data_IF_499710252584
#
_entry.id   IF_499710252584
#
_cell.length_a   1.000
_cell.length_b   1.000
_cell.length_c   1.000
_cell.angle_alpha   90.00
_cell.angle_beta   90.00
_cell.angle_gamma   90.00
#
_symmetry.space_group_name_H-M   'P 1'
#
loop_
_entity.id
_entity.type
_entity.pdbx_description
1 polymer ?
#
# COMPACT_ATOMS: atom_id res chain seq x y z
N UNK A 1 13.83 14.71 9.35
CA UNK A 1 13.26 15.89 9.45
C UNK A 1 12.19 15.82 10.45
N UNK A 2 12.37 16.16 11.65
CA UNK A 2 11.30 16.31 12.61
C UNK A 2 10.48 17.54 12.17
N UNK A 3 9.21 17.12 12.43
CA UNK A 3 8.48 18.15 11.90
C UNK A 3 7.50 18.70 13.53
N UNK A 4 8.20 20.11 13.54
CA UNK A 4 7.22 21.25 14.67
C UNK A 4 6.42 20.22 14.48
N UNK A 5 6.09 20.68 15.99
CA UNK A 5 4.37 20.43 16.96
C UNK A 5 3.19 21.10 16.37
N UNK A 6 2.87 21.01 14.88
CA UNK A 6 1.82 21.19 14.49
C UNK A 6 0.69 20.02 14.82
N UNK A 7 -0.40 20.68 14.70
CA UNK A 7 -1.33 19.60 14.91
C UNK A 7 -1.86 18.67 13.89
N UNK A 8 -1.23 17.40 14.20
CA UNK A 8 -1.38 16.04 12.77
C UNK A 8 -2.79 16.39 12.46
N UNK A 9 -2.81 16.32 11.11
CA UNK A 9 -4.26 16.03 10.61
C UNK A 9 -5.46 14.75 10.92
N UNK A 10 -6.38 15.16 11.28
CA UNK A 10 -7.37 13.69 11.51
C UNK A 10 -8.00 13.23 9.98
N UNK A 11 -8.02 11.79 10.37
CA UNK A 11 -8.57 11.09 9.15
C UNK A 11 -10.12 10.68 9.77
N UNK A 12 -10.90 10.62 9.14
CA UNK A 12 -12.30 9.99 9.95
C UNK A 12 -12.86 9.24 9.17
N UNK A 13 -13.18 8.14 10.17
CA UNK A 13 -13.02 6.65 9.03
C UNK A 13 -15.09 5.90 9.28
N UNK A 14 -15.56 6.01 8.20
CA UNK A 14 -16.87 5.45 8.70
C UNK A 14 -17.85 6.57 8.47
N UNK A 15 -17.76 7.90 7.93
CA UNK A 15 -18.26 9.06 7.63
C UNK A 15 -19.05 8.79 6.19
N UNK A 16 -20.29 9.23 5.89
CA UNK A 16 -21.24 8.72 5.18
C UNK A 16 -20.41 9.62 3.74
N UNK A 17 -20.02 8.25 2.48
CA UNK A 17 -19.80 8.46 1.06
C UNK A 17 -18.25 8.86 1.59
N UNK A 18 -17.72 8.55 2.87
CA UNK A 18 -16.15 8.57 2.72
C UNK A 18 -15.80 6.86 2.62
N UNK A 19 -14.30 7.01 1.96
CA UNK A 19 -13.37 6.03 1.26
C UNK A 19 -12.49 6.52 2.13
N UNK A 20 -11.66 5.42 2.47
CA UNK A 20 -10.23 4.57 2.96
C UNK A 20 -9.02 4.86 1.20
N UNK A 21 -8.11 5.82 1.61
CA UNK A 21 -7.11 5.56 0.26
C UNK A 21 -6.19 4.92 0.52
N UNK A 22 -5.50 4.12 -0.49
CA UNK A 22 -3.62 3.94 -0.09
C UNK A 22 -2.91 5.19 0.74
N UNK A 23 -3.25 5.83 0.06
CA UNK A 23 -2.62 7.29 0.75
C UNK A 23 -2.90 7.84 1.71
N UNK A 24 -3.81 7.36 2.67
CA UNK A 24 -4.70 7.78 3.90
C UNK A 24 -3.82 6.64 4.81
N UNK A 25 -3.72 5.46 4.33
CA UNK A 25 -3.42 4.19 5.44
C UNK A 25 -1.80 4.92 5.34
N UNK A 26 -1.06 5.18 4.15
CA UNK A 26 0.63 5.30 4.54
C UNK A 26 0.33 6.10 5.36
N UNK A 27 -0.09 7.56 5.20
CA UNK A 27 -0.18 8.91 6.79
C UNK A 27 -0.32 7.98 7.33
N UNK A 28 -1.28 7.50 7.94
CA UNK A 28 -1.40 6.89 9.13
C UNK A 28 -0.12 6.00 9.41
N UNK A 29 -0.09 5.27 8.45
CA UNK A 29 1.08 4.30 8.60
C UNK A 29 2.51 4.55 9.41
N UNK A 30 2.84 6.12 8.48
CA UNK A 30 4.04 6.60 8.95
C UNK A 30 3.77 7.73 10.17
N UNK A 31 2.56 7.84 10.64
CA UNK A 31 2.49 9.02 11.67
C UNK A 31 1.97 10.16 11.48
N UNK A 32 2.05 10.65 10.05
CA UNK A 32 1.59 11.67 9.37
C UNK A 32 0.20 12.31 9.88
N UNK A 33 -0.82 11.52 9.83
CA UNK A 33 -2.35 11.91 10.11
C UNK A 33 -2.64 11.03 11.78
N UNK A 34 -3.85 11.84 12.48
CA UNK A 34 -3.86 10.52 13.37
C UNK A 34 -5.50 10.04 12.80
N UNK A 35 -6.07 9.22 13.56
CA UNK A 35 -8.06 8.53 13.17
C UNK A 35 -8.08 8.99 14.15
N UNK A 36 -9.83 9.09 13.49
CA UNK A 36 -10.89 9.27 14.51
C UNK A 36 -12.22 8.54 13.88
N UNK A 37 -12.95 7.74 14.55
CA UNK A 37 -13.73 7.39 14.04
C UNK A 37 -15.37 8.16 13.51
N UNK A 38 -16.15 7.86 12.88
CA UNK A 38 -17.40 8.89 12.43
C UNK A 38 -18.10 8.90 13.82
N UNK A 39 -19.08 9.50 14.35
CA UNK A 39 -19.93 9.74 15.51
C UNK A 39 -21.15 8.49 15.26
N UNK A 40 -21.51 8.99 14.38
CA UNK A 40 -23.21 8.40 13.79
C UNK A 40 -22.54 6.98 13.07
N UNK A 41 -21.20 6.79 13.03
CA UNK A 41 -20.97 5.68 12.81
C UNK A 41 -20.61 4.38 13.94
N UNK A 42 -20.14 5.29 14.80
CA UNK A 42 -19.93 4.85 16.25
C UNK A 42 -21.17 4.39 16.97
N UNK A 43 -22.41 5.17 16.92
CA UNK A 43 -24.03 5.61 17.34
C UNK A 43 -24.49 4.21 16.92
N UNK A 44 -24.30 3.70 15.90
CA UNK A 44 -24.68 2.22 14.99
C UNK A 44 -24.84 0.89 15.87
N UNK A 45 -23.27 1.05 16.57
CA UNK A 45 -22.75 -0.07 17.12
C UNK A 45 -22.75 -0.17 18.91
N UNK A 46 -23.55 1.17 19.17
CA UNK A 46 -24.03 1.19 20.42
C UNK A 46 -25.51 0.73 20.83
N UNK A 47 -26.33 0.30 19.52
CA UNK A 47 -27.67 -0.15 19.69
C UNK A 47 -27.50 -1.72 19.19
N UNK A 48 -26.45 -2.26 19.08
CA UNK A 48 -26.45 -3.82 18.97
C UNK A 48 -26.24 -4.44 20.25
N UNK A 49 -27.08 -5.54 20.76
CA UNK A 49 -27.34 -6.71 21.69
C UNK A 49 -25.86 -7.18 21.73
N UNK A 50 -24.97 -7.07 21.56
CA UNK A 50 -23.50 -8.17 21.49
C UNK A 50 -23.74 -9.28 23.15
N UNK A 51 -23.71 -10.66 22.67
CA UNK A 51 -23.41 -11.62 23.74
C UNK A 51 -21.85 -11.30 24.08
N UNK A 52 -22.04 -11.81 25.58
CA UNK A 52 -20.75 -11.74 26.16
C UNK A 52 -19.45 -12.67 26.03
N UNK A 53 -18.66 -12.23 26.59
CA UNK A 53 -17.09 -11.96 25.58
C UNK A 53 -17.16 -13.76 26.19
N UNK A 54 -15.50 -14.42 25.01
CA UNK A 54 -15.53 -15.60 25.49
C UNK A 54 -13.78 -15.29 25.59
N UNK A 55 -13.27 -16.37 26.07
CA UNK A 55 -11.87 -16.37 25.81
C UNK A 55 -11.32 -16.95 25.01
N UNK A 56 -10.47 -16.38 23.86
CA UNK A 56 -9.93 -16.53 23.05
C UNK A 56 -8.77 -17.77 22.82
N UNK A 57 -9.32 -18.84 22.26
CA UNK A 57 -8.03 -20.26 22.58
C UNK A 57 -6.43 -19.98 21.84
N UNK A 58 -5.62 -20.34 22.14
CA UNK A 58 -4.14 -19.61 21.45
C UNK A 58 -3.67 -21.02 21.05
N UNK A 59 -3.57 -20.75 19.84
CA UNK A 59 -1.87 -21.50 18.99
C UNK A 59 -2.08 -20.39 18.35
N UNK A 60 -0.75 -20.15 17.93
CA UNK A 60 -0.22 -18.63 17.22
C UNK A 60 1.44 -19.35 16.94
N UNK A 61 1.45 -19.38 15.42
CA UNK A 61 2.58 -18.78 14.69
C UNK A 61 2.89 -16.96 14.58
N UNK A 62 3.41 -16.62 14.85
CA UNK A 62 3.36 -15.18 15.73
C UNK A 62 4.13 -14.76 14.34
N UNK A 63 3.39 -13.61 13.56
CA UNK A 63 3.72 -12.85 12.32
C UNK A 63 3.91 -11.53 12.80
N UNK A 64 5.03 -11.30 13.21
CA UNK A 64 5.22 -9.77 13.83
C UNK A 64 5.70 -9.06 12.75
N UNK A 65 4.75 -7.97 12.71
CA UNK A 65 5.13 -6.78 11.97
C UNK A 65 5.39 -5.83 12.24
N UNK A 66 6.25 -4.48 11.56
CA UNK A 66 6.76 -3.56 11.78
C UNK A 66 5.96 -3.01 12.74
N UNK A 67 6.00 -1.93 13.05
CA UNK A 67 5.36 -0.54 13.71
C UNK A 67 4.50 0.00 12.45
N UNK A 68 5.07 0.41 11.05
CA UNK A 68 4.25 1.34 10.28
C UNK A 68 3.01 -0.06 9.65
N UNK A 69 3.80 -1.48 9.48
CA UNK A 69 2.56 -2.35 8.96
C UNK A 69 1.51 -2.51 10.03
N UNK A 70 1.91 -2.53 11.35
CA UNK A 70 1.15 -2.84 12.50
C UNK A 70 -0.20 -1.93 12.00
N UNK A 71 0.40 -0.35 12.53
CA UNK A 71 -0.66 0.84 11.92
C UNK A 71 -1.26 0.28 10.78
N UNK A 72 -0.88 0.23 9.63
CA UNK A 72 -1.69 0.21 8.21
C UNK A 72 -2.58 -1.03 8.38
N UNK A 73 -2.12 -2.16 8.96
CA UNK A 73 -3.40 -3.12 9.17
C UNK A 73 -4.34 -2.57 10.51
N UNK A 74 -3.94 -2.33 11.12
CA UNK A 74 -5.41 -1.63 12.15
C UNK A 74 -6.51 -0.46 11.68
N UNK A 75 -5.46 0.37 10.82
CA UNK A 75 -6.39 1.79 10.31
C UNK A 75 -7.54 0.89 9.43
N UNK A 76 -6.46 -0.66 8.68
CA UNK A 76 -7.34 -1.30 8.01
C UNK A 76 -8.79 -1.83 8.49
N UNK A 77 -8.15 -2.45 9.21
CA UNK A 77 -9.09 -3.26 10.32
C UNK A 77 -10.04 -2.61 10.84
N UNK A 78 -9.87 -1.66 11.62
CA UNK A 78 -11.19 -0.27 11.80
C UNK A 78 -11.92 -0.05 10.68
N UNK A 79 -11.56 0.63 9.44
CA UNK A 79 -12.41 0.86 8.54
C UNK A 79 -13.08 -0.19 7.71
N UNK A 80 -12.76 -1.80 8.03
CA UNK A 80 -13.32 -2.83 7.67
C UNK A 80 -14.91 -3.00 8.33
N UNK A 81 -14.02 -2.57 9.55
CA UNK A 81 -15.26 -3.18 10.74
C UNK A 81 -16.35 -2.17 10.53
N UNK A 82 -15.96 -1.14 11.12
CA UNK A 82 -16.64 0.20 10.86
C UNK A 82 -17.78 -0.46 9.16
N UNK A 83 -17.59 -0.04 8.04
CA UNK A 83 -18.00 -0.65 7.23
C UNK A 83 -19.28 -2.13 6.71
N UNK A 84 -18.76 -2.70 8.15
CA UNK A 84 -18.88 -3.96 7.75
C UNK A 84 -20.86 -3.91 9.22
N UNK A 85 -21.67 -4.67 8.75
CA UNK A 85 -22.42 -4.81 9.25
C UNK A 85 -22.94 -5.72 10.25
N UNK A 86 -21.61 -5.84 11.30
CA UNK A 86 -21.13 -7.08 12.30
C UNK A 86 -21.65 -6.57 14.03
N UNK A 87 -21.75 -6.96 14.40
CA UNK A 87 -22.41 -6.73 15.60
C UNK A 87 -20.70 -6.77 16.53
N UNK A 88 -19.94 -5.82 16.34
CA UNK A 88 -18.67 -5.37 17.23
C UNK A 88 -19.41 -4.29 17.66
N UNK A 89 -18.42 -4.14 19.38
CA UNK A 89 -19.04 -3.59 20.32
C UNK A 89 -18.41 -1.90 19.96
N UNK A 90 -18.82 -1.05 20.28
CA UNK A 90 -18.33 0.26 20.52
C UNK A 90 -16.83 0.07 20.90
N UNK A 91 -16.54 -0.46 21.77
CA UNK A 91 -14.92 -0.44 23.05
C UNK A 91 -14.25 -1.08 21.92
N UNK A 92 -14.36 -2.08 21.87
CA UNK A 92 -13.56 -2.68 20.54
C UNK A 92 -13.10 -1.81 19.62
N UNK A 93 -13.63 -0.93 19.16
CA UNK A 93 -13.38 0.02 17.94
C UNK A 93 -12.92 0.83 18.58
N UNK A 94 -12.87 1.56 20.00
CA UNK A 94 -12.00 2.38 20.27
C UNK A 94 -10.42 2.44 20.77
N UNK A 95 -10.78 1.34 21.52
CA UNK A 95 -9.58 0.35 21.28
C UNK A 95 -8.26 0.42 20.89
N UNK A 96 -9.27 -0.08 19.45
CA UNK A 96 -8.35 0.11 18.58
C UNK A 96 -8.09 1.39 18.04
N UNK A 97 -8.83 1.95 17.70
CA UNK A 97 -8.54 3.55 17.61
C UNK A 97 -7.19 4.55 18.32
N UNK A 98 -7.26 4.30 19.99
CA UNK A 98 -6.64 4.64 20.64
C UNK A 98 -5.06 3.66 20.72
N UNK A 99 -5.18 2.59 20.02
CA UNK A 99 -3.47 1.48 20.32
C UNK A 99 -3.14 2.50 18.87
N UNK A 100 -3.99 2.77 17.47
CA UNK A 100 -3.37 3.21 16.08
C UNK A 100 -3.03 4.58 16.91
N UNK A 101 -3.08 5.60 17.39
CA UNK A 101 -2.51 6.88 18.37
C UNK A 101 -1.45 6.76 19.15
N UNK A 102 -1.00 5.65 19.50
CA UNK A 102 0.17 5.28 20.70
C UNK A 102 1.60 5.79 19.76
N UNK A 103 2.51 6.68 20.43
CA UNK A 103 3.71 6.24 20.09
C UNK A 103 4.91 5.20 19.48
N UNK A 104 4.79 4.00 20.62
CA UNK A 104 5.11 3.11 20.12
C UNK A 104 4.58 2.10 20.78
N UNK A 105 5.10 0.61 20.35
CA UNK A 105 4.61 -0.63 20.94
C UNK A 105 3.87 -1.24 19.75
N UNK A 106 3.40 -0.82 18.67
CA UNK A 106 3.06 -1.62 17.33
C UNK A 106 3.15 -2.79 16.83
N UNK A 107 4.99 -2.72 17.38
CA UNK A 107 5.40 -4.26 16.61
C UNK A 107 6.03 -5.21 17.71
N UNK A 108 4.65 -5.36 18.98
CA UNK A 108 4.68 -6.16 19.88
C UNK A 108 2.97 -6.73 19.44
N UNK A 109 2.50 -6.28 18.43
CA UNK A 109 0.94 -6.90 17.98
C UNK A 109 1.09 -8.24 17.08
N UNK A 110 0.62 -9.05 17.89
CA UNK A 110 0.67 -10.45 16.89
C UNK A 110 -0.60 -10.79 15.85
N UNK A 111 -0.32 -10.36 14.67
CA UNK A 111 -1.10 -11.09 13.25
C UNK A 111 -1.26 -12.47 13.48
N UNK A 112 -0.50 -13.17 13.99
CA UNK A 112 -0.56 -14.56 13.57
C UNK A 112 -1.86 -15.21 13.62
N UNK A 113 -2.73 -14.89 14.61
CA UNK A 113 -4.30 -15.61 14.76
C UNK A 113 -4.83 -14.65 15.26
N UNK A 114 -6.10 -14.17 15.00
CA UNK A 114 -7.97 -13.65 15.44
C UNK A 114 -6.93 -13.55 16.99
N UNK A 115 -6.95 -15.18 17.82
CA UNK A 115 -6.81 -14.65 19.22
C UNK A 115 -5.59 -13.75 20.04
N UNK A 116 -4.50 -13.97 19.10
CA UNK A 116 -3.40 -13.62 19.25
C UNK A 116 -3.54 -11.93 19.37
N UNK A 117 -3.87 -11.46 18.23
CA UNK A 117 -4.18 -10.26 17.71
C UNK A 117 -4.59 -9.62 18.95
N UNK A 118 -5.80 -9.87 19.45
CA UNK A 118 -6.63 -9.69 20.49
C UNK A 118 -5.90 -9.49 22.00
N UNK A 119 -5.57 -10.55 22.57
CA UNK A 119 -4.39 -10.68 23.36
C UNK A 119 -3.51 -9.74 23.12
N UNK A 120 -2.61 -9.31 22.29
CA UNK A 120 -1.42 -8.49 22.18
C UNK A 120 -2.37 -6.94 22.09
N UNK A 121 -3.23 -6.72 21.97
CA UNK A 121 -4.23 -4.85 21.81
C UNK A 121 -4.44 -5.03 23.53
N UNK A 122 -4.95 -5.67 24.18
CA UNK A 122 -4.98 -5.27 25.57
C UNK A 122 -3.99 -5.57 26.44
N UNK A 123 -3.36 -6.20 26.15
CA UNK A 123 -1.52 -6.45 26.67
C UNK A 123 -1.25 -5.03 26.42
N UNK A 124 -0.67 -4.53 25.56
CA UNK A 124 -0.73 -3.15 24.86
C UNK A 124 -1.04 -2.00 25.68
N UNK A 125 -2.36 -2.39 25.93
CA UNK A 125 -3.12 -0.73 26.67
C UNK A 125 -2.66 -1.28 28.04
N UNK A 126 -2.06 -2.16 28.50
CA UNK A 126 -2.23 -2.37 29.93
C UNK A 126 -3.33 -2.05 30.71
N UNK A 127 -4.23 -2.84 29.99
CA UNK A 127 -5.83 -2.56 30.66
C UNK A 127 -5.32 -4.72 31.26
N UNK A 128 -5.61 -4.99 32.55
CA UNK A 128 -5.68 -6.10 32.75
C UNK A 128 -6.76 -7.06 32.41
N UNK A 129 -6.47 -8.31 32.00
CA UNK A 129 -7.50 -9.48 31.21
C UNK A 129 -8.67 -9.39 32.03
N UNK A 130 -8.63 -8.98 33.67
CA UNK A 130 -9.54 -9.07 34.41
C UNK A 130 -10.57 -8.14 34.77
N UNK A 131 -10.82 -6.77 33.92
CA UNK A 131 -11.62 -5.59 34.03
C UNK A 131 -12.11 -5.92 32.76
N UNK A 132 -11.73 -6.67 31.33
CA UNK A 132 -12.38 -6.59 30.17
C UNK A 132 -12.41 -8.26 29.22
N UNK A 133 -13.80 -8.84 29.56
CA UNK A 133 -14.10 -9.98 28.94
C UNK A 133 -13.74 -9.67 27.71
N UNK A 134 -13.13 -10.25 26.75
CA UNK A 134 -11.95 -10.56 26.19
C UNK A 134 -12.53 -9.83 24.20
N UNK A 135 -12.69 -10.68 23.40
CA UNK A 135 -13.54 -10.54 21.69
C UNK A 135 -14.76 -11.37 22.49
N UNK A 136 -15.75 -10.98 21.79
CA UNK A 136 -16.86 -12.06 21.39
C UNK A 136 -16.64 -12.76 20.12
N UNK A 137 -17.20 -14.35 19.81
CA UNK A 137 -17.29 -14.83 18.71
C UNK A 137 -17.35 -14.00 17.27
N UNK A 138 -18.17 -12.86 17.23
CA UNK A 138 -18.35 -12.47 15.82
C UNK A 138 -17.29 -11.49 15.79
N UNK A 139 -16.88 -10.63 17.14
CA UNK A 139 -15.63 -10.01 16.59
C UNK A 139 -14.49 -10.76 16.18
N UNK A 140 -13.94 -11.89 16.77
CA UNK A 140 -12.86 -12.97 16.56
C UNK A 140 -13.55 -13.67 14.80
N UNK A 141 -14.35 -13.62 14.35
CA UNK A 141 -15.13 -13.96 12.89
C UNK A 141 -14.72 -13.24 12.41
N UNK A 142 -14.79 -11.64 12.51
CA UNK A 142 -14.96 -10.46 11.69
C UNK A 142 -13.17 -10.10 11.57
N UNK A 143 -12.29 -10.56 12.85
CA UNK A 143 -10.87 -10.68 12.63
C UNK A 143 -10.33 -11.51 11.76
N UNK A 144 -10.85 -12.77 11.82
CA UNK A 144 -9.94 -13.85 10.41
C UNK A 144 -10.33 -14.01 9.21
N UNK A 145 -11.68 -12.62 9.09
CA UNK A 145 -12.25 -12.89 7.56
C UNK A 145 -11.57 -11.22 7.10
N UNK A 146 -10.99 -10.61 7.79
CA UNK A 146 -10.47 -8.97 8.00
C UNK A 146 -9.60 -8.94 6.73
N UNK A 147 -8.58 -9.90 6.43
CA UNK A 147 -7.42 -9.42 5.76
C UNK A 147 -6.07 -8.27 5.88
N UNK A 148 -6.66 -8.11 7.08
CA UNK A 148 -6.30 -6.40 6.94
C UNK A 148 -4.94 -6.05 7.35
N UNK A 149 -4.10 -6.88 7.71
CA UNK A 149 -2.62 -7.10 7.26
C UNK A 149 -2.35 -6.98 5.97
N UNK A 150 -2.47 -7.73 5.23
CA UNK A 150 -2.08 -8.28 4.09
C UNK A 150 -2.64 -7.14 3.07
N UNK A 151 -3.83 -6.52 3.29
CA UNK A 151 -4.58 -5.63 2.54
C UNK A 151 -3.57 -3.85 3.34
N UNK A 152 -3.19 -3.98 4.40
CA UNK A 152 -2.65 -2.68 4.94
C UNK A 152 -1.71 -2.51 4.40
N UNK A 153 -0.45 -3.70 4.35
CA UNK A 153 0.95 -3.65 3.38
C UNK A 153 0.82 -3.64 1.78
N UNK A 154 -0.25 -3.63 1.50
CA UNK A 154 -0.73 -3.33 0.10
C UNK A 154 -0.68 -1.81 -0.25
N UNK A 155 -1.54 -1.45 0.31
CA UNK A 155 -1.90 -0.10 0.53
C UNK A 155 -0.94 0.92 0.88
N UNK A 156 0.28 0.43 1.54
CA UNK A 156 1.27 1.17 2.02
C UNK A 156 2.55 0.70 0.51
N UNK A 157 2.38 -0.69 0.10
CA UNK A 157 2.71 -0.83 -1.52
C UNK A 157 2.79 0.41 -2.64
N UNK A 158 1.28 0.10 -3.15
CA UNK A 158 0.52 0.87 -3.38
C UNK A 158 0.90 2.48 -3.93
N UNK A 159 0.50 2.67 -2.52
CA UNK A 159 1.32 4.30 -2.17
C UNK A 159 2.51 4.98 -2.52
N UNK A 160 3.74 3.82 -2.34
CA UNK A 160 5.32 3.85 -2.61
C UNK A 160 5.46 3.42 -4.14
N UNK A 161 4.52 2.61 -4.66
CA UNK A 161 5.12 2.40 -5.82
C UNK A 161 4.42 3.16 -7.05
N UNK A 162 3.02 3.81 -6.66
CA UNK A 162 2.50 5.01 -7.74
C UNK A 162 3.16 6.16 -7.53
N UNK A 163 4.10 6.57 -6.35
CA UNK A 163 4.84 7.51 -5.88
C UNK A 163 6.29 7.73 -6.91
N UNK A 164 6.90 5.88 -6.98
CA UNK A 164 7.98 5.76 -7.53
C UNK A 164 7.78 5.48 -9.20
N UNK A 165 6.74 5.35 -9.89
CA UNK A 165 6.55 5.14 -11.16
C UNK A 165 6.62 6.87 -11.63
N UNK A 166 6.24 7.71 -10.91
CA UNK A 166 6.60 9.15 -11.53
C UNK A 166 8.10 9.18 -11.40
N UNK A 167 8.57 9.00 -10.27
CA UNK A 167 10.01 9.51 -9.85
C UNK A 167 10.97 9.15 -10.59
N UNK A 168 10.71 7.65 -11.33
CA UNK A 168 11.26 6.70 -12.01
C UNK A 168 11.67 6.93 -13.86
N UNK A 169 10.29 7.62 -13.83
CA UNK A 169 9.95 8.47 -15.61
C UNK A 169 10.63 9.69 -15.29
N UNK A 170 10.54 10.20 -14.56
CA UNK A 170 11.91 11.35 -14.68
C UNK A 170 13.09 10.92 -14.42
N UNK A 171 13.63 10.11 -13.76
CA UNK A 171 14.98 10.02 -13.62
C UNK A 171 15.53 9.62 -14.83
N UNK A 172 14.35 8.31 -15.47
CA UNK A 172 15.01 7.93 -16.81
C UNK A 172 15.08 8.88 -18.10
N UNK A 173 14.11 10.05 -18.39
CA UNK A 173 14.77 11.30 -19.02
C UNK A 173 15.69 11.76 -18.54
N UNK A 174 15.86 12.32 -17.12
CA UNK A 174 17.35 12.61 -17.16
C UNK A 174 18.46 11.97 -17.68
N UNK A 175 18.76 10.83 -17.14
CA UNK A 175 19.55 9.79 -18.02
C UNK A 175 19.73 9.55 -19.42
N UNK A 176 18.28 10.01 -20.18
CA UNK A 176 18.46 10.25 -21.26
C UNK A 176 19.18 11.90 -21.51
N UNK A 177 18.92 12.37 -20.82
CA UNK A 177 19.95 13.84 -21.64
C UNK A 177 21.18 13.48 -21.35
N UNK A 178 21.64 13.33 -20.11
CA UNK A 178 22.98 13.19 -19.62
C UNK A 178 23.44 11.88 -20.40
N UNK A 179 23.02 11.30 -21.17
CA UNK A 179 23.33 10.44 -22.19
C UNK A 179 23.63 10.54 -23.65
N UNK A 180 22.72 12.02 -24.06
CA UNK A 180 22.21 12.31 -24.98
C UNK A 180 21.70 11.34 -25.90
N UNK A 181 21.36 10.48 -24.96
CA UNK A 181 20.16 9.27 -25.52
C UNK A 181 19.41 10.16 -27.10
N UNK A 182 18.81 8.78 -28.27
CA UNK A 182 18.12 9.06 -29.22
C UNK A 182 16.91 9.24 -28.35
N UNK A 183 15.97 10.36 -29.21
CA UNK A 183 14.86 11.08 -29.20
C UNK A 183 13.89 9.31 -29.88
N UNK A 184 13.89 9.18 -30.87
CA UNK A 184 13.34 8.36 -31.95
C UNK A 184 13.25 6.95 -31.09
N UNK A 185 13.76 6.75 -30.09
CA UNK A 185 13.28 5.31 -29.14
C UNK A 185 12.14 5.14 -28.40
N UNK A 186 11.17 6.55 -28.56
CA UNK A 186 10.29 6.89 -27.69
C UNK A 186 9.10 7.17 -29.19
N UNK A 187 9.42 6.82 -30.25
CA UNK A 187 8.23 6.68 -31.68
C UNK A 187 7.75 5.65 -31.11
N UNK A 188 6.84 5.15 -30.71
CA UNK A 188 5.75 4.27 -30.80
C UNK A 188 4.82 4.59 -31.53
N UNK A 189 4.36 3.40 -32.22
CA UNK A 189 2.85 3.57 -32.83
C UNK A 189 1.97 3.66 -31.97
N UNK A 190 0.67 4.48 -31.98
CA UNK A 190 -0.10 4.57 -30.89
C UNK A 190 -0.82 3.78 -31.02
N UNK A 191 -1.32 3.36 -28.99
CA UNK A 191 -1.85 2.32 -29.07
C UNK A 191 -3.77 1.98 -29.37
N UNK A 192 -3.89 1.15 -30.39
CA UNK A 192 -5.04 1.01 -31.04
C UNK A 192 -4.99 -0.18 -31.82
N UNK A 193 -5.33 -1.46 -32.10
CA UNK A 193 -6.08 -2.71 -33.20
C UNK A 193 -4.58 -3.61 -32.29
N UNK A 194 -4.22 -3.57 -31.32
CA UNK A 194 -3.12 -4.65 -30.91
C UNK A 194 -1.52 -4.53 -31.83
N UNK A 195 -1.08 -3.08 -31.65
CA UNK A 195 -0.02 -2.43 -32.41
C UNK A 195 1.19 -2.29 -31.09
N UNK A 196 0.58 -1.67 -30.34
CA UNK A 196 1.09 -1.75 -28.81
C UNK A 196 0.69 -1.20 -27.48
N UNK A 197 1.25 -1.66 -26.30
CA UNK A 197 0.95 -1.63 -25.03
C UNK A 197 0.62 -0.23 -24.68
N UNK A 198 -0.95 0.14 -24.10
CA UNK A 198 -1.40 1.16 -23.71
C UNK A 198 -0.22 1.47 -22.95
N UNK A 199 0.31 0.88 -21.56
CA UNK A 199 1.42 1.31 -21.10
C UNK A 199 2.83 1.84 -21.34
N UNK A 200 3.42 1.19 -22.06
CA UNK A 200 4.55 2.01 -22.89
C UNK A 200 4.63 2.68 -23.90
N UNK A 201 2.89 3.22 -24.98
CA UNK A 201 3.34 4.17 -25.54
C UNK A 201 2.57 5.20 -23.85
N UNK A 202 2.09 5.32 -22.99
CA UNK A 202 1.96 6.21 -22.39
C UNK A 202 3.50 6.65 -21.53
N UNK A 203 4.09 5.76 -21.37
CA UNK A 203 5.24 6.25 -20.99
C UNK A 203 6.38 6.89 -22.00
N UNK A 204 6.14 6.45 -23.28
CA UNK A 204 7.23 6.71 -24.27
C UNK A 204 6.97 8.43 -24.59
N UNK A 205 5.40 8.76 -24.23
CA UNK A 205 4.61 10.06 -24.78
C UNK A 205 5.28 11.35 -23.34
N UNK A 206 5.38 10.15 -22.46
CA UNK A 206 5.89 11.15 -20.71
C UNK A 206 6.95 11.32 -20.87
N UNK A 207 7.78 10.55 -21.24
CA UNK A 207 9.10 10.58 -21.75
C UNK A 207 9.84 11.88 -22.69
N UNK A 208 9.30 11.76 -23.83
CA UNK A 208 9.29 12.74 -24.84
C UNK A 208 9.05 14.20 -24.19
N UNK A 209 7.89 14.20 -23.30
CA UNK A 209 7.32 15.27 -22.93
C UNK A 209 8.20 15.90 -21.84
N UNK A 210 8.85 14.96 -20.82
CA UNK A 210 10.50 15.56 -20.37
C UNK A 210 11.37 16.00 -20.87
N UNK A 211 11.51 15.33 -22.33
CA UNK A 211 12.75 15.86 -23.21
C UNK A 211 12.76 17.16 -24.12
N UNK A 212 11.23 17.70 -24.02
CA UNK A 212 10.81 18.52 -24.88
C UNK A 212 11.87 19.53 -24.63
N UNK A 213 12.20 20.37 -25.68
CA UNK A 213 13.15 21.50 -25.35
C UNK A 213 14.73 21.40 -25.32
N UNK A 214 14.95 19.96 -25.19
CA UNK A 214 16.21 19.70 -24.68
C UNK A 214 17.01 19.90 -25.94
N UNK A 215 18.42 20.85 -25.58
CA UNK A 215 19.12 20.94 -26.62
C UNK A 215 20.83 19.56 -26.24
N UNK A 216 20.22 18.45 -25.57
CA UNK A 216 21.56 17.57 -25.52
C UNK A 216 21.00 16.21 -25.81
N UNK A 217 19.72 15.73 -26.23
CA UNK A 217 19.42 14.55 -26.53
C UNK A 217 19.64 15.05 -28.32
N UNK A 218 19.50 13.33 -28.69
CA UNK A 218 19.44 12.98 -30.03
C UNK A 218 20.65 12.44 -30.55
N UNK A 219 22.32 12.05 -30.02
CA UNK A 219 23.32 12.08 -30.26
C UNK A 219 23.50 10.69 -30.59
N UNK A 220 22.86 9.79 -30.74
CA UNK A 220 23.34 8.32 -30.81
C UNK A 220 23.87 7.63 -29.66
N UNK A 221 22.79 7.12 -28.41
CA UNK A 221 22.71 6.14 -28.12
C UNK A 221 21.74 5.71 -27.56
N UNK A 222 21.36 4.80 -27.98
CA UNK A 222 20.36 3.67 -27.93
C UNK A 222 20.39 2.76 -26.64
N UNK A 223 21.59 2.34 -26.19
CA UNK A 223 21.62 0.98 -25.12
C UNK A 223 20.18 0.59 -24.37
N UNK A 224 20.33 0.83 -23.30
CA UNK A 224 19.88 0.68 -22.24
C UNK A 224 18.50 1.39 -22.36
N UNK A 225 18.52 2.38 -23.27
CA UNK A 225 17.18 3.63 -23.36
C UNK A 225 16.19 3.09 -23.64
N UNK A 226 16.69 1.93 -24.77
CA UNK A 226 15.37 1.72 -25.71
C UNK A 226 13.99 0.59 -24.84
N UNK A 227 14.99 0.17 -23.65
CA UNK A 227 13.92 -0.76 -22.89
C UNK A 227 13.15 0.40 -21.58
N UNK A 228 13.12 1.16 -21.83
CA UNK A 228 12.06 2.71 -21.04
C UNK A 228 10.91 2.06 -21.28
N UNK A 229 10.71 2.34 -22.07
CA UNK A 229 9.20 2.43 -22.56
C UNK A 229 8.40 0.93 -21.76
N UNK A 230 9.15 -0.52 -22.14
CA UNK A 230 8.67 -1.77 -22.23
C UNK A 230 8.46 -1.83 -20.67
N UNK A 231 9.81 -1.99 -20.13
CA UNK A 231 10.05 -1.75 -18.98
C UNK A 231 9.39 -1.31 -17.82
N UNK A 232 9.37 0.12 -17.83
CA UNK A 232 8.34 0.92 -17.32
C UNK A 232 6.72 0.63 -17.52
N UNK A 233 6.48 0.17 -18.35
CA UNK A 233 5.33 0.97 -19.17
C UNK A 233 4.99 -1.03 -17.81
N UNK A 234 5.40 -1.95 -17.98
CA UNK A 234 5.20 -3.12 -17.41
C UNK A 234 4.90 -2.77 -16.03
N UNK A 235 6.27 -2.01 -15.30
CA UNK A 235 5.88 -1.49 -13.83
C UNK A 235 4.53 -0.63 -13.77
N UNK A 236 4.35 0.46 -14.74
CA UNK A 236 3.27 1.38 -14.63
C UNK A 236 1.84 0.00 -14.54
N UNK A 237 1.82 -0.85 -15.13
CA UNK A 237 0.97 -1.54 -15.35
C UNK A 237 0.42 -2.39 -14.41
N UNK A 238 1.67 -3.14 -13.61
CA UNK A 238 1.31 -3.90 -12.17
C UNK A 238 0.96 -3.06 -11.20
N UNK A 239 1.42 -1.87 -11.03
CA UNK A 239 1.24 -0.84 -9.74
C UNK A 239 0.00 -0.34 -10.05
N UNK A 240 -0.60 -0.40 -11.18
CA UNK A 240 -2.33 0.14 -10.91
C UNK A 240 -2.97 -1.18 -11.08
N UNK A 241 -2.57 -2.44 -11.50
CA UNK A 241 -3.45 -3.55 -10.72
C UNK A 241 -3.09 -3.90 -9.65
N UNK A 242 -2.56 -3.18 -8.88
CA UNK A 242 -2.13 -3.49 -7.34
C UNK A 242 -3.47 -2.04 -7.10
N UNK A 243 -3.10 -0.32 -7.37
CA UNK A 243 -4.00 -0.29 -6.75
C UNK A 243 -5.53 -0.11 -6.90
N UNK A 244 -5.88 -0.84 -8.22
CA UNK A 244 -7.54 -1.06 -8.70
C UNK A 244 -8.00 -1.60 -7.58
N UNK A 245 -7.00 -3.04 -7.25
CA UNK A 245 -7.17 -4.61 -6.32
C UNK A 245 -7.16 -3.54 -4.62
N UNK A 246 -6.09 -3.15 -4.71
CA UNK A 246 -6.20 -2.72 -2.77
C UNK A 246 -7.36 -1.61 -2.41
N UNK A 247 -7.95 -0.70 -3.27
CA UNK A 247 -8.64 0.43 -3.14
C UNK A 247 -9.93 -0.28 -2.96
N UNK A 248 -10.33 -1.44 -3.83
CA UNK A 248 -11.44 -2.14 -3.52
C UNK A 248 -11.22 -2.75 -2.09
N UNK A 249 -10.35 -3.55 -1.94
CA UNK A 249 -10.29 -4.40 -0.33
C UNK A 249 -10.34 -3.55 0.63
N UNK A 250 -9.43 -2.05 0.34
CA UNK A 250 -9.67 -1.28 1.67
C UNK A 250 -11.27 -0.92 1.61
N UNK A 251 -11.75 -1.11 0.91
CA UNK A 251 -13.85 -0.30 1.47
C UNK A 251 -14.77 -1.61 1.45
N UNK A 252 -13.91 -2.96 1.34
CA UNK A 252 -14.95 -3.99 1.33
C UNK A 252 -15.49 -4.52 2.75
N UNK A 253 -16.62 -4.40 2.40
CA UNK A 253 -17.46 -5.03 3.94
C UNK A 253 -17.01 -6.84 4.14
N UNK A 254 -17.37 -7.00 5.22
CA UNK A 254 -17.19 -8.25 6.20
C UNK A 254 -18.96 -9.06 6.10
N UNK A 255 -19.00 -9.70 5.58
CA UNK A 255 -20.18 -10.31 5.32
C UNK A 255 -20.31 -11.83 6.52
N UNK A 256 -20.69 -11.48 7.67
CA UNK A 256 -20.56 -12.40 8.90
C UNK A 256 -22.09 -13.93 8.69
N UNK A 257 -22.90 -13.07 7.96
CA UNK A 257 -24.07 -14.46 7.92
C UNK A 257 -23.65 -15.24 6.57
N UNK A 258 -22.82 -14.72 5.33
CA UNK A 258 -22.34 -16.58 4.29
C UNK A 258 -21.25 -17.26 5.54
N UNK A 259 -22.22 -18.38 6.06
CA UNK A 259 -21.12 -19.42 6.49
C UNK A 259 -20.62 -20.04 5.50
N UNK A 260 -19.52 -19.91 4.98
CA UNK A 260 -18.56 -20.50 3.82
C UNK A 260 -17.59 -20.54 4.93
N UNK A 261 -16.99 -21.42 5.96
CA UNK A 261 -15.87 -21.57 6.72
C UNK A 261 -14.89 -21.50 5.69
N UNK A 262 -13.94 -20.46 6.61
CA UNK A 262 -12.83 -20.99 6.42
C UNK A 262 -12.00 -20.80 4.47
N UNK A 263 -12.82 -20.63 3.77
CA UNK A 263 -11.91 -20.68 2.40
C UNK A 263 -12.22 -19.20 1.44
N UNK A 264 -12.74 -18.75 2.16
CA UNK A 264 -13.07 -16.60 1.75
C UNK A 264 -11.75 -16.25 1.68
N UNK A 265 -11.62 -15.93 2.51
CA UNK A 265 -10.09 -14.66 3.01
C UNK A 265 -8.85 -15.55 2.40
N UNK A 266 -8.75 -16.58 2.21
CA UNK A 266 -7.89 -17.14 1.61
C UNK A 266 -7.72 -16.78 0.41
N UNK A 267 -8.68 -17.00 -0.49
CA UNK A 267 -9.07 -16.32 -1.95
C UNK A 267 -8.06 -14.85 -2.11
N UNK A 268 -8.84 -14.07 -1.48
CA UNK A 268 -8.47 -12.84 -1.12
C UNK A 268 -7.50 -12.52 -0.75
N UNK A 269 -6.69 -13.16 -0.35
CA UNK A 269 -4.70 -12.88 -0.02
C UNK A 269 -4.15 -13.52 -0.96
N UNK A 270 -4.68 -14.41 -1.60
CA UNK A 270 -4.01 -15.24 -2.68
C UNK A 270 -3.70 -14.36 -3.94
N UNK A 271 -5.32 -13.66 -4.28
CA UNK A 271 -5.21 -12.60 -5.41
C UNK A 271 -4.36 -11.28 -5.16
N UNK A 272 -4.06 -11.23 -3.93
CA UNK A 272 -3.00 -10.20 -3.91
C UNK A 272 -1.19 -10.44 -3.66
N UNK A 273 -1.06 -11.62 -3.61
CA UNK A 273 -0.41 -12.38 -3.88
C UNK A 273 0.14 -12.18 -5.50
N UNK A 274 -0.85 -12.83 -6.19
CA UNK A 274 -1.01 -12.63 -7.68
C UNK A 274 -0.56 -11.35 -8.03
N UNK A 275 -0.60 -10.21 -7.37
CA UNK A 275 -0.44 -8.82 -7.80
C UNK A 275 1.18 -8.56 -7.53
N UNK A 276 1.18 -8.95 -6.03
CA UNK A 276 2.61 -8.22 -5.51
C UNK A 276 3.90 -9.05 -6.40
N UNK A 277 3.77 -10.22 -6.57
CA UNK A 277 4.34 -10.79 -7.30
C UNK A 277 5.31 -10.19 -8.62
N UNK A 278 4.45 -10.24 -9.63
CA UNK A 278 4.33 -9.21 -10.86
C UNK A 278 4.65 -8.01 -10.60
N UNK A 279 4.39 -7.18 -9.25
CA UNK A 279 5.10 -6.02 -8.70
C UNK A 279 6.86 -6.16 -8.75
N UNK A 280 6.63 -7.05 -7.56
CA UNK A 280 8.27 -7.04 -7.15
C UNK A 280 9.29 -7.60 -8.52
N UNK A 281 8.94 -8.37 -9.46
CA UNK A 281 9.14 -8.48 -10.54
C UNK A 281 9.79 -7.31 -11.99
N UNK A 282 8.87 -6.42 -11.66
CA UNK A 282 8.91 -5.10 -12.35
C UNK A 282 9.73 -4.31 -11.94
N UNK A 283 9.76 -4.54 -10.46
CA UNK A 283 10.55 -3.01 -9.53
C UNK A 283 12.04 -3.73 -10.08
N UNK A 284 12.37 -4.90 -10.04
CA UNK A 284 13.63 -5.81 -9.98
C UNK A 284 14.34 -5.37 -11.32
N UNK A 285 13.75 -5.39 -12.93
CA UNK A 285 13.77 -4.82 -13.93
C UNK A 285 13.98 -3.65 -14.19
N UNK A 286 13.05 -2.79 -12.95
CA UNK A 286 13.54 -1.01 -13.00
C UNK A 286 14.49 -0.79 -12.97
N UNK A 287 14.73 -1.76 -11.40
CA UNK A 287 16.19 -1.04 -10.79
C UNK A 287 17.44 -1.67 -12.06
N UNK A 288 17.69 -3.00 -12.65
CA UNK A 288 18.38 -3.46 -13.39
C UNK A 288 18.42 -2.31 -14.68
N UNK A 289 17.49 -1.81 -15.39
CA UNK A 289 17.72 -0.98 -16.20
C UNK A 289 18.17 0.15 -15.75
N UNK A 290 17.66 1.00 -14.65
CA UNK A 290 18.71 2.30 -13.97
C UNK A 290 19.88 1.91 -14.54
N UNK A 291 20.20 0.67 -13.47
CA UNK A 291 22.11 0.34 -13.51
C UNK A 291 22.28 0.82 -14.69
N UNK A 292 21.68 0.09 -16.01
CA UNK A 292 22.68 -0.06 -16.92
C UNK A 292 22.47 1.33 -17.34
N UNK A 293 21.57 2.05 -17.28
CA UNK A 293 21.41 3.58 -18.06
C UNK A 293 22.90 4.33 -16.70
N UNK A 294 22.47 4.16 -15.76
CA UNK A 294 23.47 5.00 -15.05
C UNK A 294 25.17 4.30 -15.07
N UNK A 295 25.60 3.68 -15.72
CA UNK A 295 27.06 2.96 -15.96
C UNK A 295 26.97 3.64 -17.42
N UNK A 296 26.17 3.52 -18.57
CA UNK A 296 26.39 4.60 -19.64
C UNK A 296 26.54 5.41 -19.58
N UNK A 297 25.95 6.39 -18.46
CA UNK A 297 25.99 7.98 -17.96
C UNK A 297 27.63 7.83 -17.77
N UNK A 298 27.78 7.19 -16.76
CA UNK A 298 29.23 7.44 -15.95
C UNK A 298 29.93 7.21 -17.31
N UNK A 299 29.78 6.23 -18.06
CA UNK A 299 31.25 5.91 -19.23
C UNK A 299 30.99 7.09 -19.87
N UNK A 300 30.17 7.75 -20.27
CA UNK A 300 29.74 8.90 -21.14
C UNK A 300 30.62 10.25 -20.95
N UNK A 301 30.43 10.43 -19.42
CA UNK A 301 30.82 11.33 -18.92
C UNK A 301 32.46 11.22 -19.01
N UNK A 302 32.91 10.18 -18.38
CA UNK A 302 34.34 10.13 -18.13
C UNK A 302 35.39 9.93 -19.61
N UNK A 303 33.96 9.58 -20.04
CA UNK A 303 35.13 10.26 -21.74
C UNK A 303 35.39 11.33 -22.32
N UNK A 304 33.80 11.97 -21.95
CA UNK A 304 34.13 13.34 -22.06
C UNK A 304 35.09 14.33 -21.46
N UNK A 305 35.27 13.78 -20.27
CA UNK A 305 36.48 14.56 -19.41
C UNK A 305 37.90 14.40 -20.31
N UNK A 306 37.97 13.30 -20.88
CA UNK A 306 39.36 12.88 -21.44
C UNK A 306 39.78 13.83 -23.16
N UNK A 307 38.74 13.94 -23.77
CA UNK A 307 38.62 14.42 -24.47
C UNK A 307 38.58 16.02 -24.49
N UNK A 308 38.27 16.73 -23.27
CA UNK A 308 38.78 17.76 -22.62
C UNK A 308 39.93 18.31 -22.49
N UNK A 309 41.16 17.46 -21.77
CA UNK A 309 42.47 17.28 -21.26
C UNK A 309 43.41 16.84 -22.63
#
# INVERSE_FOLDING_TARGET
MELAGGERPTIVIGGKGSSLSSADVYAVARGFRKVAIDPAALERFSRSKSPPPHPAAVESISKILTSAESRAALVVLINKLVVSDGAVRPIFLSLIGEIIGLQSGHSSLDFGSSGGLVTSLFKLIGKHPDEFVGATKDEISLLEKSSAASVGICAMLDCCASALVKLSDAVAAFSCEAARADVALFDLPPSGDGFSIKDETDVAADIKAFLFGSKTVGQLNSGPFSGIPAVHGTFRGAVRALHGRTGVELNSSINVRKNAVGVVSRWKEDALVALVLPLAMSIQSMCELSLGRAMTVATFLGNEEKEKS
#
